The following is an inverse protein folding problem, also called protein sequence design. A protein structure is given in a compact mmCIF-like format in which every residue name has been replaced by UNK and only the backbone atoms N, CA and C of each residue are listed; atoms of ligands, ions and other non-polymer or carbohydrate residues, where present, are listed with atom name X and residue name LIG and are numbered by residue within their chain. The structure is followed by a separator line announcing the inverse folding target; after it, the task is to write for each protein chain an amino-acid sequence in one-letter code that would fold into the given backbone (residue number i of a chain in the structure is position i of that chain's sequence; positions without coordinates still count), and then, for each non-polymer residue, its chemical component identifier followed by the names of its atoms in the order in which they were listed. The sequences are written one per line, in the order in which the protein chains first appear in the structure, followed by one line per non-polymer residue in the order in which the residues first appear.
data_IF_927477518440
#
_entry.id   IF_927477518440
#
_cell.length_a   1.000
_cell.length_b   1.000
_cell.length_c   1.000
_cell.angle_alpha   90.00
_cell.angle_beta   90.00
_cell.angle_gamma   90.00
#
_symmetry.space_group_name_H-M   'P 1'
#
loop_
_entity.id
_entity.type
_entity.pdbx_description
1 polymer ?
#
# COMPACT_ATOMS: atom_id res chain seq x y z
N UNK A 1 -51.36 -1.45 1.84
CA UNK A 1 -49.96 -2.08 2.68
C UNK A 1 -49.10 -1.20 1.60
N UNK A 2 -48.30 -0.85 2.08
CA UNK A 2 -47.35 0.33 1.44
C UNK A 2 -45.98 -0.47 1.29
N UNK A 3 -45.88 -0.74 0.14
CA UNK A 3 -44.80 -1.31 -0.70
C UNK A 3 -43.54 -0.77 -0.32
N UNK A 4 -42.04 -1.16 0.93
CA UNK A 4 -41.42 -0.96 1.02
C UNK A 4 -40.86 -0.67 0.18
N UNK A 5 -40.13 0.54 -0.52
CA UNK A 5 -39.50 1.18 -1.37
C UNK A 5 -38.12 0.12 -1.34
N UNK A 6 -37.61 -0.54 -2.04
CA UNK A 6 -36.12 -1.09 -2.24
C UNK A 6 -35.10 -0.20 -2.00
N UNK A 7 -34.40 0.04 -1.09
CA UNK A 7 -33.22 0.75 -0.86
C UNK A 7 -32.59 0.12 -2.13
N UNK A 8 -31.58 0.95 -2.90
CA UNK A 8 -30.64 1.28 -4.06
C UNK A 8 -29.47 0.27 -3.64
N UNK A 9 -28.56 -0.33 -4.30
CA UNK A 9 -27.32 -0.87 -3.60
C UNK A 9 -26.45 0.27 -3.78
N UNK A 10 -26.25 0.85 -4.23
CA UNK A 10 -25.59 2.47 -3.97
C UNK A 10 -26.22 3.05 -2.30
N UNK A 11 -27.38 3.66 -2.61
CA UNK A 11 -27.85 3.83 -1.37
C UNK A 11 -27.56 3.42 -0.05
N UNK A 12 -27.41 1.78 -0.12
CA UNK A 12 -27.46 1.00 0.92
C UNK A 12 -25.68 0.93 1.36
N UNK A 13 -24.85 1.18 0.50
CA UNK A 13 -23.30 1.43 0.45
C UNK A 13 -22.81 2.83 0.89
N UNK A 14 -23.55 3.70 0.45
CA UNK A 14 -23.62 5.10 1.05
C UNK A 14 -23.80 5.28 2.66
N UNK A 15 -24.80 4.24 2.72
CA UNK A 15 -25.27 4.32 4.26
C UNK A 15 -24.39 3.46 5.25
N UNK A 16 -23.74 2.53 4.81
CA UNK A 16 -22.61 1.96 5.11
C UNK A 16 -21.48 3.06 5.11
N UNK A 17 -21.26 3.76 4.97
CA UNK A 17 -20.14 4.47 4.61
C UNK A 17 -19.13 4.46 3.91
N UNK A 18 -19.48 3.83 2.75
CA UNK A 18 -18.54 3.04 1.59
C UNK A 18 -17.67 4.42 1.42
N UNK A 19 -16.72 4.50 0.79
CA UNK A 19 -16.17 5.40 -0.13
C UNK A 19 -15.74 6.94 1.43
N UNK A 20 -15.89 6.76 2.27
CA UNK A 20 -15.76 7.70 3.13
C UNK A 20 -14.97 7.68 4.40
N UNK A 21 -14.27 8.62 5.12
CA UNK A 21 -13.51 8.30 5.74
C UNK A 21 -11.74 8.71 5.61
N UNK A 22 -10.83 8.26 6.50
CA UNK A 22 -9.55 9.12 6.17
C UNK A 22 -8.87 7.73 7.00
N UNK A 23 -7.69 7.46 6.91
CA UNK A 23 -6.73 6.54 7.50
C UNK A 23 -7.25 5.77 8.21
N UNK A 24 -7.18 5.15 9.32
CA UNK A 24 -8.28 3.81 9.90
C UNK A 24 -10.18 3.84 9.59
N UNK A 25 -9.96 4.60 9.34
CA UNK A 25 -11.54 4.84 9.24
C UNK A 25 -12.11 4.95 7.83
N UNK A 26 -11.41 4.91 6.87
CA UNK A 26 -11.61 4.82 5.24
C UNK A 26 -12.44 3.69 5.08
N UNK A 27 -13.01 3.48 4.30
CA UNK A 27 -14.10 1.88 4.01
C UNK A 27 -14.15 1.97 2.15
N UNK A 28 -13.25 1.41 1.74
CA UNK A 28 -13.11 1.32 0.58
C UNK A 28 -14.65 1.12 -0.36
N UNK A 29 -15.44 1.67 -1.32
CA UNK A 29 -16.53 1.50 -2.30
C UNK A 29 -16.52 -0.04 -2.48
N UNK A 30 -15.44 -1.05 -2.79
CA UNK A 30 -14.95 -1.99 -3.73
C UNK A 30 -14.55 -2.83 -2.85
N UNK A 31 -15.05 -4.09 -2.60
CA UNK A 31 -14.73 -4.86 -1.62
C UNK A 31 -14.22 -6.49 -2.28
N UNK A 32 -12.71 -7.67 -2.06
CA UNK A 32 -13.38 -8.43 -3.03
C UNK A 32 -14.47 -9.18 -3.21
N UNK A 33 -15.15 -9.41 -2.32
CA UNK A 33 -16.24 -10.32 -2.59
C UNK A 33 -17.65 -9.96 -3.35
N UNK A 34 -17.41 -8.14 -3.63
CA UNK A 34 -18.26 -7.67 -4.63
C UNK A 34 -18.22 -7.80 -5.92
N UNK A 35 -16.69 -8.41 -6.38
CA UNK A 35 -16.37 -8.49 -7.38
C UNK A 35 -16.24 -9.70 -7.93
N UNK A 36 -16.45 -10.23 -9.10
CA UNK A 36 -15.79 -10.98 -9.62
C UNK A 36 -14.22 -11.04 -10.07
N UNK A 37 -12.93 -11.14 -9.29
CA UNK A 37 -11.61 -10.96 -9.79
C UNK A 37 -11.56 -11.46 -10.85
N UNK A 38 -10.66 -11.19 -11.99
CA UNK A 38 -10.08 -12.14 -12.77
C UNK A 38 -8.76 -12.27 -12.48
N UNK A 39 -8.06 -12.01 -11.39
CA UNK A 39 -6.89 -12.05 -10.64
C UNK A 39 -7.14 -11.91 -9.45
N UNK A 40 -5.34 -12.46 -8.96
CA UNK A 40 -4.92 -13.31 -7.67
C UNK A 40 -5.55 -11.51 -6.57
N UNK A 41 -6.36 -11.48 -6.04
CA UNK A 41 -7.35 -10.61 -4.81
C UNK A 41 -6.56 -10.83 -3.99
N UNK A 42 -5.88 -9.85 -2.87
CA UNK A 42 -5.02 -10.04 -1.82
C UNK A 42 -5.91 -9.17 -0.46
N UNK A 43 -5.56 -9.47 0.32
CA UNK A 43 -5.41 -9.10 2.17
C UNK A 43 -4.56 -8.33 2.72
N UNK A 44 -4.17 -7.12 3.02
CA UNK A 44 -2.95 -7.02 3.75
C UNK A 44 -3.37 -5.93 4.96
N UNK A 45 -2.84 -5.61 5.72
CA UNK A 45 -2.69 -4.50 6.70
C UNK A 45 -1.63 -3.54 6.40
N UNK A 46 -2.42 -2.32 6.18
CA UNK A 46 -1.55 -1.19 5.98
C UNK A 46 -0.97 -0.60 7.32
N UNK A 47 0.19 -0.27 7.13
CA UNK A 47 1.06 0.29 8.43
C UNK A 47 0.55 1.67 8.72
N UNK A 48 0.76 2.81 7.28
CA UNK A 48 0.06 4.11 7.49
C UNK A 48 -1.33 4.32 8.27
N UNK A 49 -1.84 3.50 7.65
CA UNK A 49 -3.55 3.52 8.30
C UNK A 49 -4.18 2.80 8.68
N UNK A 50 -3.32 1.39 9.84
CA UNK A 50 -3.93 1.03 10.95
C UNK A 50 -5.06 0.29 10.54
N UNK A 51 -5.26 -0.13 9.13
CA UNK A 51 -6.43 -0.81 8.26
C UNK A 51 -6.18 -1.81 7.42
N UNK A 52 -7.08 -3.38 7.07
CA UNK A 52 -6.90 -3.93 6.27
C UNK A 52 -7.01 -3.12 4.94
N UNK A 53 -6.35 -3.55 3.75
CA UNK A 53 -6.75 -2.93 2.70
C UNK A 53 -7.10 -4.12 1.80
N UNK A 54 -7.51 -4.07 0.43
CA UNK A 54 -7.97 -4.78 -0.34
C UNK A 54 -8.10 -5.19 -1.85
N UNK A 55 -6.85 -5.56 -2.22
CA UNK A 55 -6.39 -5.00 -4.16
C UNK A 55 -7.05 -6.54 -4.70
N UNK A 56 -7.77 -6.00 -6.19
CA UNK A 56 -8.13 -6.87 -6.91
C UNK A 56 -7.61 -7.31 -8.12
N UNK A 57 -6.17 -7.02 -7.63
CA UNK A 57 -4.86 -7.92 -8.96
C UNK A 57 -3.27 -7.20 -7.99
N UNK A 58 -2.98 -8.11 -8.37
CA UNK A 58 -1.33 -8.27 -8.10
C UNK A 58 -0.32 -7.11 -8.31
N UNK A 59 -0.82 -6.48 -9.57
CA UNK A 59 -0.47 -4.92 -9.74
C UNK A 59 -0.75 -3.85 -8.81
N UNK A 60 -2.06 -3.97 -8.24
CA UNK A 60 -2.93 -2.80 -7.22
C UNK A 60 -1.97 -3.14 -5.92
N UNK A 61 -2.08 -4.60 -5.64
CA UNK A 61 -0.62 -5.00 -4.44
C UNK A 61 0.46 -4.00 -4.54
N UNK A 62 1.15 -4.42 -5.65
CA UNK A 62 2.61 -4.27 -5.53
C UNK A 62 2.89 -2.59 -5.25
N UNK A 63 1.89 -1.91 -6.22
CA UNK A 63 1.78 -0.38 -6.29
C UNK A 63 1.58 0.19 -4.93
N UNK A 64 0.58 -1.01 -4.07
CA UNK A 64 0.19 -0.26 -2.94
C UNK A 64 1.84 -0.50 -1.55
N UNK A 65 2.55 -1.68 -1.87
CA UNK A 65 3.48 -1.41 -1.05
C UNK A 65 4.63 -0.48 -1.16
N UNK A 66 4.64 0.17 -2.62
CA UNK A 66 5.52 1.42 -2.80
C UNK A 66 4.95 2.29 -2.71
N UNK A 67 3.94 2.97 -2.55
CA UNK A 67 3.40 3.83 -1.62
C UNK A 67 3.16 3.87 -0.28
N UNK A 68 3.14 2.73 0.42
CA UNK A 68 3.37 2.26 1.62
C UNK A 68 4.67 2.92 2.00
N UNK A 69 5.22 2.25 1.44
CA UNK A 69 7.41 2.46 1.58
C UNK A 69 7.99 4.49 1.08
N UNK A 70 6.87 4.60 0.57
CA UNK A 70 7.38 5.93 0.52
C UNK A 70 6.88 7.16 1.97
N UNK A 71 8.17 8.06 1.88
CA UNK A 71 8.03 9.03 3.07
C UNK A 71 6.86 10.06 2.95
N UNK A 72 6.75 10.34 1.46
CA UNK A 72 5.67 11.10 1.49
C UNK A 72 4.40 10.83 1.18
N UNK A 73 3.74 10.03 1.30
CA UNK A 73 2.44 9.07 1.22
C UNK A 73 2.15 9.28 3.03
N UNK A 74 1.11 9.74 3.02
CA UNK A 74 0.27 9.68 4.11
C UNK A 74 -0.87 8.97 4.72
N UNK A 75 -1.94 9.01 3.50
CA UNK A 75 -2.64 8.10 4.09
C UNK A 75 -2.95 7.44 1.90
N UNK A 76 -3.42 6.48 2.20
CA UNK A 76 -3.75 5.43 1.39
C UNK A 76 -5.34 5.15 0.91
N UNK A 77 -5.79 5.43 0.14
CA UNK A 77 -7.62 4.96 -0.14
C UNK A 77 -8.06 4.61 -1.19
N UNK A 78 -7.38 2.84 -1.03
CA UNK A 78 -7.84 1.81 -2.27
C UNK A 78 -9.47 2.18 -2.85
N UNK A 79 -10.04 2.03 -4.13
CA UNK A 79 -11.38 1.41 -4.58
C UNK A 79 -12.17 2.87 -4.24
N UNK A 80 -11.50 4.27 -4.61
CA UNK A 80 -12.21 5.33 -4.12
C UNK A 80 -13.26 5.90 -5.05
N UNK A 81 -14.76 5.79 -4.67
CA UNK A 81 -15.47 6.25 -5.58
C UNK A 81 -15.81 7.43 -6.24
N UNK A 82 -16.63 7.73 -7.71
CA UNK A 82 -16.17 8.44 -7.78
C UNK A 82 -17.55 9.33 -8.27
N UNK A 83 -18.02 10.02 -6.92
CA UNK A 83 -19.80 10.24 -6.26
C UNK A 83 -19.70 12.07 -6.74
N UNK A 84 -20.98 12.14 -6.59
CA UNK A 84 -22.14 11.47 -7.30
C UNK A 84 -21.87 11.00 -8.36
N UNK A 85 -22.89 9.91 -8.22
CA UNK A 85 -22.87 9.27 -9.68
C UNK A 85 -23.68 9.98 -10.62
N UNK A 86 -23.95 11.15 -10.38
CA UNK A 86 -24.68 12.09 -11.46
C UNK A 86 -23.55 12.93 -12.36
N UNK A 87 -22.62 12.76 -11.32
CA UNK A 87 -21.45 13.75 -12.25
C UNK A 87 -20.59 13.12 -13.38
N UNK A 88 -20.28 11.70 -12.80
CA UNK A 88 -19.90 10.68 -14.09
C UNK A 88 -20.71 10.25 -15.11
N UNK A 89 -21.86 10.19 -14.88
CA UNK A 89 -23.31 10.08 -16.43
C UNK A 89 -23.09 11.24 -16.88
N UNK A 90 -22.91 12.52 -16.67
CA UNK A 90 -22.61 13.60 -17.14
C UNK A 90 -21.89 13.99 -18.17
N UNK A 91 -20.45 13.63 -17.15
CA UNK A 91 -19.40 13.64 -17.78
C UNK A 91 -19.42 13.00 -19.68
N UNK A 92 -19.80 11.52 -18.94
CA UNK A 92 -19.96 10.41 -20.36
C UNK A 92 -21.08 11.55 -21.20
N UNK A 93 -22.05 11.76 -21.30
CA UNK A 93 -22.78 12.63 -22.09
C UNK A 93 -22.23 13.22 -22.66
N UNK A 94 -21.16 14.35 -22.21
CA UNK A 94 -20.40 15.58 -22.69
C UNK A 94 -19.86 14.67 -23.62
N UNK A 95 -18.86 13.67 -23.15
CA UNK A 95 -18.09 13.24 -24.23
C UNK A 95 -17.99 11.89 -25.05
N UNK A 96 -19.55 11.92 -25.40
CA UNK A 96 -20.25 11.31 -25.78
C UNK A 96 -19.85 9.34 -25.55
N UNK A 97 -19.48 9.41 -24.57
CA UNK A 97 -19.08 7.92 -24.08
C UNK A 97 -19.84 7.43 -23.66
N UNK A 98 -20.74 6.19 -23.59
CA UNK A 98 -21.32 5.16 -22.99
C UNK A 98 -20.66 5.32 -21.37
N UNK A 99 -21.81 5.40 -20.62
CA UNK A 99 -21.30 5.37 -19.19
C UNK A 99 -21.65 3.38 -18.97
N UNK A 100 -20.56 3.49 -17.97
CA UNK A 100 -20.22 1.88 -17.36
C UNK A 100 -21.63 1.50 -16.85
N UNK A 101 -22.63 0.62 -17.04
CA UNK A 101 -23.65 -0.21 -16.66
C UNK A 101 -23.22 -1.53 -16.28
N UNK A 102 -23.97 -1.82 -14.90
CA UNK A 102 -24.25 -2.92 -14.60
C UNK A 102 -24.87 -4.24 -15.95
N UNK A 103 -24.35 -5.52 -15.80
CA UNK A 103 -24.69 -6.15 -17.00
C UNK A 103 -25.67 -7.16 -16.66
N UNK A 104 -26.01 -6.78 -15.41
CA UNK A 104 -27.25 -7.74 -15.03
C UNK A 104 -28.56 -6.78 -14.94
N UNK A 105 -28.32 -5.68 -14.52
CA UNK A 105 -29.23 -4.71 -14.18
C UNK A 105 -29.75 -3.73 -15.35
N UNK A 106 -28.51 -3.42 -16.02
CA UNK A 106 -28.48 -2.69 -17.02
C UNK A 106 -28.31 -1.09 -16.35
N UNK A 107 -28.30 -0.78 -15.44
CA UNK A 107 -28.59 0.22 -14.04
C UNK A 107 -27.02 0.92 -14.36
N UNK A 108 -26.31 2.23 -14.54
CA UNK A 108 -25.60 3.09 -14.13
C UNK A 108 -24.53 2.34 -12.79
N UNK A 109 -23.24 2.29 -12.81
CA UNK A 109 -22.29 1.79 -11.75
C UNK A 109 -21.31 2.77 -11.28
N UNK A 110 -21.64 3.18 -9.86
CA UNK A 110 -20.71 3.92 -9.58
C UNK A 110 -19.23 2.96 -9.73
N UNK A 111 -18.60 4.64 -10.95
CA UNK A 111 -16.75 4.32 -10.91
C UNK A 111 -15.97 4.41 -9.80
N UNK A 112 -14.96 3.82 -9.51
CA UNK A 112 -13.95 3.66 -8.65
C UNK A 112 -12.43 4.13 -9.34
N UNK A 113 -11.79 5.20 -8.69
CA UNK A 113 -10.29 5.09 -8.71
C UNK A 113 -9.89 4.43 -8.33
N UNK A 114 -8.80 3.48 -8.34
CA UNK A 114 -8.03 2.29 -8.19
C UNK A 114 -7.48 3.17 -6.46
N UNK A 115 -6.19 4.28 -6.40
CA UNK A 115 -6.20 4.70 -5.39
C UNK A 115 -6.17 6.04 -5.06
N UNK A 116 -6.34 6.72 -4.14
CA UNK A 116 -6.63 8.34 -3.89
C UNK A 116 -5.80 8.21 -2.52
N UNK A 117 -4.17 8.63 -2.68
CA UNK A 117 -3.24 9.55 -2.20
C UNK A 117 -3.30 10.29 -1.51
N UNK A 118 -3.18 10.00 -0.25
CA UNK A 118 -2.64 11.86 0.56
C UNK A 118 -1.03 11.94 0.44
N UNK A 119 -1.06 13.16 0.01
CA UNK A 119 0.89 13.21 -0.05
C UNK A 119 1.60 13.92 0.61
N UNK A 120 2.60 14.20 1.44
CA UNK A 120 2.87 15.46 2.05
C UNK A 120 3.77 16.09 1.08
N UNK A 121 3.94 17.42 0.54
CA UNK A 121 4.79 17.87 0.21
C UNK A 121 5.71 19.00 0.46
N UNK A 122 5.84 18.74 2.30
CA UNK A 122 6.48 19.51 3.15
C UNK A 122 5.81 20.91 3.16
N UNK A 123 5.01 21.59 2.23
CA UNK A 123 4.22 22.87 2.32
C UNK A 123 2.77 22.53 2.59
N UNK A 124 2.50 21.37 2.74
CA UNK A 124 0.78 21.11 2.46
C UNK A 124 0.64 19.56 2.40
N UNK A 125 -0.43 19.06 2.70
CA UNK A 125 -0.90 17.82 1.81
C UNK A 125 -1.70 18.46 0.42
N UNK A 126 -1.51 17.26 -0.49
CA UNK A 126 -2.39 17.08 -2.14
C UNK A 126 -2.58 15.83 -1.89
N UNK A 127 -3.67 15.87 -2.97
CA UNK A 127 -4.13 13.82 -3.18
C UNK A 127 -4.06 14.05 -4.94
N UNK A 128 -3.42 12.80 -4.78
CA UNK A 128 -2.99 12.14 -5.80
C UNK A 128 -4.22 11.02 -6.02
N UNK A 129 -5.17 11.10 -7.55
CA UNK A 129 -5.99 9.78 -7.90
C UNK A 129 -4.80 8.93 -8.58
N UNK A 130 -4.72 7.63 -8.97
CA UNK A 130 -3.92 7.22 -9.62
C UNK A 130 -4.59 5.48 -9.92
N UNK A 131 -4.95 5.16 -11.08
CA UNK A 131 -5.46 3.82 -11.63
C UNK A 131 -4.42 3.37 -12.30
N UNK A 132 -4.61 1.71 -12.02
CA UNK A 132 -3.17 0.32 -11.75
C UNK A 132 -4.12 -0.20 -13.56
N UNK A 133 -3.38 0.02 -14.34
CA UNK A 133 -3.75 -1.22 -15.10
C UNK A 133 -2.64 -1.57 -15.96
N UNK A 134 -2.57 -2.67 -16.56
CA UNK A 134 -1.88 -3.37 -17.49
C UNK A 134 -1.49 -2.87 -18.85
N UNK A 135 -0.37 -2.09 -19.17
CA UNK A 135 -0.11 -1.47 -20.34
C UNK A 135 -0.81 -1.74 -21.66
N UNK A 136 -0.81 -3.32 -21.68
CA UNK A 136 -1.43 -3.66 -22.44
C UNK A 136 -3.20 -3.67 -22.64
N UNK A 137 -3.87 -3.22 -21.57
CA UNK A 137 -4.98 -3.16 -21.71
C UNK A 137 -5.61 -1.71 -22.32
N UNK A 138 -4.43 -0.61 -22.14
CA UNK A 138 -4.95 0.65 -23.02
C UNK A 138 -5.04 0.07 -23.76
N UNK A 139 -4.82 -0.48 -25.10
CA UNK A 139 -4.99 -0.57 -26.27
C UNK A 139 -6.60 -0.96 -25.99
N UNK A 140 -7.10 -1.23 -25.19
CA UNK A 140 -8.76 -1.21 -25.63
C UNK A 140 -9.59 -0.21 -25.79
N UNK A 141 -10.26 0.51 -26.71
CA UNK A 141 -10.89 1.84 -26.49
C UNK A 141 -11.95 1.85 -25.44
N UNK A 142 -12.28 0.94 -24.89
CA UNK A 142 -13.17 0.69 -24.34
C UNK A 142 -12.76 0.91 -22.43
N UNK A 143 -11.44 0.82 -22.78
CA UNK A 143 -10.84 1.12 -21.24
C UNK A 143 -10.36 2.33 -21.25
N UNK A 144 -9.85 2.92 -22.57
CA UNK A 144 -9.36 4.50 -22.57
C UNK A 144 -11.21 5.24 -22.41
N UNK A 145 -12.18 5.22 -22.82
CA UNK A 145 -13.04 5.94 -22.78
C UNK A 145 -13.65 5.78 -21.20
N UNK A 146 -13.21 4.76 -20.56
CA UNK A 146 -13.55 5.07 -18.79
C UNK A 146 -12.66 5.81 -18.47
N UNK A 147 -11.04 5.43 -18.81
CA UNK A 147 -10.60 6.20 -18.49
C UNK A 147 -10.37 8.18 -18.21
N UNK A 148 -11.01 8.04 -19.74
CA UNK A 148 -11.39 9.64 -20.00
C UNK A 148 -12.33 10.02 -19.09
N UNK A 149 -13.41 9.76 -18.42
CA UNK A 149 -14.09 9.80 -17.57
C UNK A 149 -13.94 10.52 -16.45
N UNK A 150 -13.00 9.62 -15.74
CA UNK A 150 -12.44 9.24 -14.92
C UNK A 150 -11.35 10.40 -14.74
N UNK A 151 -10.55 10.69 -15.68
CA UNK A 151 -9.62 11.91 -15.76
C UNK A 151 -10.69 13.42 -15.41
N UNK A 152 -11.46 13.72 -16.36
CA UNK A 152 -12.51 14.39 -16.33
C UNK A 152 -12.94 14.74 -15.11
N UNK A 153 -13.53 14.04 -14.26
CA UNK A 153 -14.10 13.58 -12.97
C UNK A 153 -12.73 14.43 -12.14
N UNK A 154 -11.76 14.47 -11.70
CA UNK A 154 -10.68 14.12 -11.40
C UNK A 154 -9.93 15.81 -11.50
N UNK A 155 -9.94 16.29 -12.73
CA UNK A 155 -9.90 17.00 -13.43
C UNK A 155 -10.33 18.39 -12.74
N UNK A 156 -12.20 18.24 -12.46
CA UNK A 156 -13.06 19.10 -12.06
C UNK A 156 -12.63 19.45 -10.55
N UNK A 157 -11.83 18.52 -9.65
CA UNK A 157 -11.79 18.77 -8.87
C UNK A 157 -10.17 19.17 -8.16
N UNK A 158 -9.02 19.67 -9.58
CA UNK A 158 -7.98 19.87 -9.57
C UNK A 158 -7.14 19.01 -9.03
N UNK A 159 -7.59 17.48 -9.16
CA UNK A 159 -7.10 16.67 -8.50
C UNK A 159 -5.88 16.11 -9.81
N UNK A 160 -4.46 15.92 -9.39
CA UNK A 160 -3.68 15.29 -10.10
C UNK A 160 -4.48 14.03 -10.52
N UNK A 161 -4.42 13.33 -11.70
CA UNK A 161 -4.46 12.05 -11.80
C UNK A 161 -3.57 11.43 -12.70
N UNK A 162 -3.48 10.33 -12.80
CA UNK A 162 -2.77 9.72 -13.54
C UNK A 162 -2.65 7.82 -13.77
N UNK A 163 -2.70 7.15 -15.04
CA UNK A 163 -2.48 6.13 -14.88
C UNK A 163 -1.05 5.23 -14.30
N UNK A 164 -1.20 4.26 -13.79
CA UNK A 164 0.77 3.82 -13.56
C UNK A 164 0.50 2.63 -13.98
N UNK A 165 0.81 2.13 -14.64
CA UNK A 165 1.15 0.72 -15.37
C UNK A 165 2.63 -0.34 -14.82
N UNK A 166 2.34 -1.47 -15.40
CA UNK A 166 3.81 -2.21 -14.32
C UNK A 166 4.80 -1.81 -15.55
N UNK A 167 4.98 -1.01 -15.94
CA UNK A 167 6.85 -0.32 -16.12
C UNK A 167 6.86 0.96 -15.14
N UNK A 168 6.19 1.66 -15.04
CA UNK A 168 6.64 2.44 -13.25
C UNK A 168 6.80 1.59 -12.05
N UNK A 169 6.39 0.59 -12.10
CA UNK A 169 6.60 -0.06 -10.74
C UNK A 169 7.41 -1.44 -10.58
N UNK A 170 8.79 -0.72 -9.98
CA UNK A 170 9.80 -2.13 -9.93
C UNK A 170 9.17 -2.99 -8.98
N UNK A 171 9.49 -3.88 -10.16
CA UNK A 171 8.88 -5.23 -9.47
C UNK A 171 9.65 -6.17 -8.02
N UNK A 172 11.14 -6.03 -8.59
CA UNK A 172 12.12 -6.40 -7.20
C UNK A 172 12.16 -5.25 -6.12
N UNK A 173 11.75 -4.08 -6.45
CA UNK A 173 11.21 -3.29 -5.14
C UNK A 173 10.35 -4.17 -4.36
N UNK A 174 9.11 -3.57 -5.25
CA UNK A 174 8.05 -4.53 -4.47
C UNK A 174 8.10 -5.13 -3.70
N UNK A 175 8.31 -6.26 -4.52
CA UNK A 175 8.75 -7.86 -3.47
C UNK A 175 9.49 -8.02 -2.43
N UNK A 176 10.63 -6.96 -2.68
CA UNK A 176 11.46 -6.60 -1.41
C UNK A 176 10.85 -6.04 -0.35
N UNK A 177 9.93 -5.01 -0.21
CA UNK A 177 8.63 -4.04 0.50
C UNK A 177 7.87 -5.03 1.03
N UNK A 178 7.35 -6.36 0.26
CA UNK A 178 6.32 -6.85 0.39
C UNK A 178 6.85 -7.97 1.37
N UNK A 179 8.27 -8.44 1.42
CA UNK A 179 9.07 -9.44 2.31
C UNK A 179 9.06 -9.05 3.60
N UNK A 180 9.31 -7.86 3.40
CA UNK A 180 9.83 -6.76 4.77
C UNK A 180 9.06 -6.15 5.50
N UNK A 181 7.85 -6.57 4.82
CA UNK A 181 6.59 -5.17 5.44
C UNK A 181 5.94 -6.17 7.05
N UNK A 182 5.90 -7.09 6.84
CA UNK A 182 5.73 -8.17 7.75
C UNK A 182 6.41 -7.66 9.27
N UNK A 183 7.66 -7.33 9.37
CA UNK A 183 8.75 -6.86 10.40
C UNK A 183 8.55 -5.58 11.17
N UNK A 184 7.40 -5.09 10.72
CA UNK A 184 7.15 -3.60 10.83
C UNK A 184 7.25 -3.22 12.39
N UNK A 185 6.33 -4.29 12.82
CA UNK A 185 5.98 -4.29 14.39
C UNK A 185 6.54 -5.92 14.88
N UNK A 186 7.65 -5.90 16.13
CA UNK A 186 8.40 -7.16 16.22
C UNK A 186 7.54 -7.44 17.39
N UNK A 187 6.99 -6.96 18.13
CA UNK A 187 5.46 -7.58 19.52
C UNK A 187 5.06 -9.03 18.76
N UNK A 188 4.94 -8.96 17.10
CA UNK A 188 4.25 -10.35 16.03
C UNK A 188 4.96 -11.41 16.78
N UNK A 189 6.30 -11.05 17.38
CA UNK A 189 7.54 -12.26 17.06
C UNK A 189 7.87 -12.99 18.44
N UNK A 190 7.50 -13.96 18.65
CA UNK A 190 7.74 -14.72 20.43
C UNK A 190 9.16 -13.74 20.99
N UNK A 191 9.91 -13.77 20.27
CA UNK A 191 11.84 -13.68 20.67
C UNK A 191 11.52 -12.17 21.43
N UNK A 192 10.72 -11.22 20.76
CA UNK A 192 10.80 -9.64 21.59
C UNK A 192 9.86 -9.36 21.99
N UNK A 193 8.80 -10.25 22.59
CA UNK A 193 7.32 -9.94 23.13
C UNK A 193 7.33 -9.77 24.74
N UNK A 194 8.43 -9.85 25.27
CA UNK A 194 8.92 -10.20 26.84
C UNK A 194 10.01 -8.93 27.13
N UNK A 195 11.18 -8.44 25.58
CA UNK A 195 12.13 -7.80 25.78
C UNK A 195 11.22 -6.42 26.49
N UNK A 196 12.47 -5.55 26.98
CA UNK A 196 11.75 -3.86 27.20
C UNK A 196 12.14 -3.08 26.00
N UNK A 197 11.45 -2.09 25.56
CA UNK A 197 11.84 -1.05 24.43
C UNK A 197 13.88 -0.61 24.13
N UNK A 198 14.15 -0.54 25.78
CA UNK A 198 15.27 -0.53 25.89
C UNK A 198 16.33 -1.53 25.63
N UNK A 199 16.13 -2.99 25.86
CA UNK A 199 16.61 -3.65 25.55
C UNK A 199 16.60 -4.30 24.01
N UNK A 200 15.91 -4.03 23.35
CA UNK A 200 15.65 -3.71 21.43
C UNK A 200 16.53 -2.92 21.22
N UNK A 201 16.64 -1.82 21.47
CA UNK A 201 17.35 -0.65 21.28
C UNK A 201 19.17 -1.10 21.55
N UNK A 202 19.00 -1.29 22.38
CA UNK A 202 20.67 -2.02 22.61
C UNK A 202 20.80 -3.36 21.56
N UNK A 203 19.94 -3.86 21.81
CA UNK A 203 20.61 -4.69 20.45
C UNK A 203 20.52 -4.49 19.06
N UNK A 204 19.43 -3.13 18.79
CA UNK A 204 19.71 -3.03 17.24
C UNK A 204 20.91 -2.22 17.10
N UNK A 205 21.18 -1.63 18.01
CA UNK A 205 22.41 -0.67 18.25
C UNK A 205 23.81 -1.44 17.78
N UNK A 206 23.47 -2.33 18.76
CA UNK A 206 24.58 -3.95 18.47
C UNK A 206 25.07 -4.43 17.33
N UNK A 207 23.72 -4.50 16.71
CA UNK A 207 23.54 -5.71 15.43
C UNK A 207 24.13 -4.27 14.26
N UNK A 208 23.79 -3.47 14.60
CA UNK A 208 23.84 -2.24 13.57
C UNK A 208 24.94 -2.15 13.15
N UNK A 209 26.07 -2.02 14.40
CA UNK A 209 27.38 -1.67 14.32
C UNK A 209 28.23 -2.85 13.68
N UNK A 210 27.38 -4.18 13.82
CA UNK A 210 28.29 -5.26 13.13
C UNK A 210 28.52 -5.34 12.27
N UNK A 211 27.12 -5.22 11.08
CA UNK A 211 26.43 -5.02 9.94
C UNK A 211 27.16 -3.72 9.64
N UNK A 212 28.00 -3.11 9.69
CA UNK A 212 28.24 -1.64 9.07
C UNK A 212 29.65 -1.85 9.30
N UNK A 213 30.51 -2.66 9.99
CA UNK A 213 32.21 -2.87 10.14
C UNK A 213 32.14 -4.13 9.22
N UNK A 214 32.10 -5.06 8.90
CA UNK A 214 31.72 -6.48 8.81
C UNK A 214 31.95 -6.58 7.05
N UNK A 215 32.26 -7.34 6.58
CA UNK A 215 32.47 -7.63 5.30
C UNK A 215 31.57 -9.21 4.50
N UNK A 216 31.10 -9.76 5.91
CA UNK A 216 30.47 -11.15 5.66
C UNK A 216 29.11 -11.20 5.06
N UNK A 217 28.27 -12.02 5.07
CA UNK A 217 27.02 -11.55 4.69
C UNK A 217 25.89 -11.73 5.91
N UNK A 218 24.73 -11.32 5.65
CA UNK A 218 24.12 -10.66 6.76
C UNK A 218 23.54 -11.88 7.76
N UNK A 219 23.19 -13.17 7.00
CA UNK A 219 22.96 -14.35 7.96
C UNK A 219 24.11 -14.56 8.42
N UNK A 220 25.27 -14.62 8.26
CA UNK A 220 26.35 -14.91 8.79
C UNK A 220 26.37 -14.44 10.41
N UNK A 221 26.46 -13.08 10.08
CA UNK A 221 26.46 -11.90 10.84
C UNK A 221 25.31 -12.33 12.06
N UNK A 222 24.05 -12.22 11.44
CA UNK A 222 23.08 -12.60 12.08
C UNK A 222 23.33 -13.74 13.26
N UNK A 223 23.44 -14.44 12.69
CA UNK A 223 23.94 -16.05 13.26
C UNK A 223 24.68 -16.21 14.35
N UNK A 224 25.53 -15.55 13.96
CA UNK A 224 26.76 -14.89 15.29
C UNK A 224 26.13 -14.45 16.14
N UNK A 225 25.54 -13.43 16.22
CA UNK A 225 24.73 -12.43 16.91
C UNK A 225 23.71 -13.17 17.98
N UNK A 226 22.92 -13.91 17.02
CA UNK A 226 21.74 -14.70 17.82
C UNK A 226 22.73 -15.51 19.08
N UNK A 227 23.95 -16.35 18.82
CA UNK A 227 24.60 -17.27 19.87
C UNK A 227 25.14 -16.60 20.84
N UNK A 228 25.32 -15.43 20.79
CA UNK A 228 26.45 -13.97 21.53
C UNK A 228 25.45 -13.60 22.16
N UNK A 229 24.56 -13.08 21.86
CA UNK A 229 23.24 -12.89 22.82
C UNK A 229 22.35 -13.30 23.26
N UNK A 230 22.45 -14.95 22.96
CA UNK A 230 21.77 -16.05 23.39
C UNK A 230 20.21 -15.75 23.17
N UNK A 231 19.78 -14.82 21.94
CA UNK A 231 18.84 -15.02 21.30
C UNK A 231 17.94 -16.48 20.71
N UNK A 232 17.16 -16.32 20.19
CA UNK A 232 16.64 -17.84 19.87
C UNK A 232 17.01 -17.08 18.32
N UNK A 233 18.06 -18.19 17.64
CA UNK A 233 18.20 -18.27 16.29
C UNK A 233 17.02 -17.59 15.02
N UNK A 234 17.45 -16.54 14.78
CA UNK A 234 16.52 -15.92 13.47
C UNK A 234 16.36 -14.70 14.01
N UNK A 235 16.11 -14.53 15.32
CA UNK A 235 15.76 -13.05 15.93
C UNK A 235 16.59 -12.00 15.31
N UNK A 236 18.10 -12.21 15.12
CA UNK A 236 18.67 -11.15 14.73
C UNK A 236 18.72 -10.91 13.15
N UNK A 237 18.39 -11.68 12.42
CA UNK A 237 17.28 -11.89 11.29
C UNK A 237 16.35 -10.78 11.11
N UNK A 238 15.09 -11.18 12.04
CA UNK A 238 14.33 -10.32 12.25
C UNK A 238 14.22 -9.20 12.36
N UNK A 239 15.56 -8.82 13.45
CA UNK A 239 15.55 -7.78 13.67
C UNK A 239 16.63 -6.47 12.61
N UNK A 240 17.23 -7.25 11.50
CA UNK A 240 17.32 -6.66 10.72
C UNK A 240 16.33 -6.29 9.20
N UNK A 241 15.33 -6.85 8.98
CA UNK A 241 14.58 -6.62 8.30
C UNK A 241 13.83 -5.61 9.08
N UNK A 242 13.47 -5.43 10.45
CA UNK A 242 12.52 -4.41 11.17
C UNK A 242 13.47 -3.03 10.82
N UNK A 243 15.16 -2.89 10.92
CA UNK A 243 15.92 -1.84 10.80
C UNK A 243 14.81 -1.77 9.58
N UNK A 244 15.28 -2.30 8.20
CA UNK A 244 14.94 -2.11 7.36
C UNK A 244 13.76 -1.46 6.69
N UNK A 245 12.54 -1.97 7.57
CA UNK A 245 11.18 -1.35 7.17
C UNK A 245 10.92 0.07 8.11
N UNK A 246 11.35 0.42 9.15
CA UNK A 246 11.78 1.52 9.46
C UNK A 246 12.81 2.27 9.44
N UNK A 247 13.39 2.11 8.12
CA UNK A 247 13.96 2.71 7.62
C UNK A 247 15.17 3.63 7.87
N UNK A 248 15.96 2.38 9.01
CA UNK A 248 16.97 3.08 10.18
C UNK A 248 18.56 2.77 9.03
N UNK A 249 18.39 1.56 7.82
CA UNK A 249 19.10 1.42 7.66
C UNK A 249 18.11 1.35 6.08
N UNK A 250 19.48 1.78 5.31
CA UNK A 250 18.75 1.14 3.81
C UNK A 250 20.44 0.11 2.66
N UNK A 251 19.53 -0.19 2.17
CA UNK A 251 20.10 -1.08 1.51
C UNK A 251 19.03 -0.55 -0.41
N UNK A 252 19.89 -1.65 -1.68
CA UNK A 252 19.37 -1.06 -3.03
C UNK A 252 18.23 -1.73 -2.77
N UNK A 253 17.16 -1.52 -2.91
CA UNK A 253 15.85 -1.80 -3.05
C UNK A 253 15.32 -2.82 -4.36
N UNK A 254 16.26 -1.55 -5.21
CA UNK A 254 15.58 -2.28 -6.73
C UNK A 254 16.72 -3.52 -7.64
N UNK A 255 17.42 -4.50 -5.96
CA UNK A 255 18.33 -5.47 -6.33
C UNK A 255 17.56 -6.14 -5.35
N UNK A 256 18.00 -7.72 -5.59
CA UNK A 256 17.06 -8.73 -4.66
C UNK A 256 17.77 -8.67 -3.86
N UNK A 257 17.42 -8.51 -2.18
CA UNK A 257 17.45 -9.01 -0.94
C UNK A 257 18.33 -9.97 -0.66
N UNK A 258 19.36 -10.62 -1.10
CA UNK A 258 20.48 -11.55 -0.96
C UNK A 258 20.60 -11.67 0.74
N UNK A 259 20.28 -11.85 1.84
CA UNK A 259 21.37 -12.20 2.61
C UNK A 259 22.20 -13.45 3.15
N UNK A 260 22.49 -14.09 1.80
CA UNK A 260 23.38 -15.00 1.68
C UNK A 260 24.86 -14.53 0.84
N UNK A 261 24.59 -13.21 0.82
CA UNK A 261 25.63 -12.51 0.24
C UNK A 261 25.96 -11.40 1.14
N UNK A 262 27.24 -10.35 1.21
CA UNK A 262 27.76 -9.42 1.68
C UNK A 262 26.43 -8.19 0.98
N UNK A 263 25.88 -7.54 1.78
CA UNK A 263 25.07 -6.29 0.82
C UNK A 263 25.23 -5.00 1.59
N UNK A 264 25.43 -3.94 0.99
CA UNK A 264 25.82 -2.47 0.97
C UNK A 264 24.92 -1.95 1.45
N UNK A 265 25.06 -1.89 3.20
CA UNK A 265 24.11 -0.99 4.59
C UNK A 265 24.49 0.24 4.54
N UNK A 266 23.38 1.40 4.35
CA UNK A 266 24.03 2.68 4.75
C UNK A 266 22.91 2.68 5.86
N UNK A 267 23.53 3.57 6.61
CA UNK A 267 22.97 4.16 7.98
C UNK A 267 21.78 5.52 7.64
N UNK A 268 20.78 5.48 7.75
CA UNK A 268 20.07 6.88 7.40
C UNK A 268 19.95 7.90 8.30
N UNK A 269 19.72 7.44 9.65
CA UNK A 269 19.75 8.58 10.50
C UNK A 269 19.55 7.80 12.00
N UNK A 270 20.51 8.28 12.79
CA UNK A 270 20.81 7.09 14.16
C UNK A 270 19.65 7.69 15.33
N UNK A 271 19.01 8.99 14.76
CA UNK A 271 18.35 9.27 15.77
C UNK A 271 16.98 8.77 15.26
N UNK A 272 16.44 8.14 14.76
CA UNK A 272 15.43 7.46 14.18
C UNK A 272 15.40 5.46 15.39
N UNK A 273 16.76 5.80 15.43
CA UNK A 273 17.04 4.35 16.60
C UNK A 273 16.41 4.82 18.04
N UNK A 274 16.73 5.73 18.64
CA UNK A 274 15.76 6.46 19.48
C UNK A 274 14.36 6.25 19.46
N UNK A 275 13.72 6.55 18.54
CA UNK A 275 12.03 6.19 17.97
C UNK A 275 11.66 4.71 17.73
N UNK A 276 12.27 4.12 18.29
CA UNK A 276 12.39 2.54 17.63
C UNK A 276 10.74 1.96 18.35
N UNK A 277 9.27 2.71 17.38
CA UNK A 277 8.12 2.88 18.60
C UNK A 277 7.43 1.36 18.45
N UNK A 278 7.36 0.42 19.38
CA UNK A 278 6.85 -0.21 19.30
C UNK A 278 5.17 -0.17 18.90
N UNK A 279 4.83 -0.51 18.02
CA UNK A 279 3.36 -0.09 17.19
C UNK A 279 2.54 -1.30 17.99
#
# INVERSE_FOLDING_TARGET
MSKRARTSRIEKWIKEGRGSGIGSEYKPWLNIQDVSSQGRSTRLRGIKTNRQHEFLSDLERNYFYLTEYSDFVVDIREQFPLLPLEETIIIADELGIKHPTDPKTNEPVVMTTDFLLTVDKGEGFVELARTIKMKDELLKERVIEKFEIERVYWERRQIDWGIVTELEIPKEMARNISYIHDYYNLQHYDAFQDLSPQHIEDLAMALLQRLLESSQSVREITNVFDKETHMPLGSSMTLFYHLLVQKIIRVDMLEPLNVEQPIVIQLIDESKLKQVKYG
#
